data_IF_396528275545
#
_entry.id   IF_396528275545
#
_cell.length_a   1.000
_cell.length_b   1.000
_cell.length_c   1.000
_cell.angle_alpha   90.00
_cell.angle_beta   90.00
_cell.angle_gamma   90.00
#
_symmetry.space_group_name_H-M   'P 1'
#
loop_
_entity.id
_entity.type
_entity.pdbx_description
1 polymer ?
#
# COMPACT_ATOMS: atom_id res chain seq x y z
N UNK A 1 -10.96 1.47 2.06
CA UNK A 1 -9.71 1.79 1.91
C UNK A 1 -9.25 2.08 2.99
N UNK A 2 -9.14 2.92 3.89
CA UNK A 2 -8.41 3.06 5.02
C UNK A 2 -8.18 2.33 6.16
N UNK A 3 -8.68 1.41 6.48
CA UNK A 3 -8.34 0.12 6.93
C UNK A 3 -7.33 -0.89 6.69
N UNK A 4 -7.06 -0.85 5.49
CA UNK A 4 -6.10 -1.53 4.50
C UNK A 4 -4.78 -0.84 4.55
N UNK A 5 -5.02 0.50 4.41
CA UNK A 5 -4.12 1.36 4.26
C UNK A 5 -3.54 1.54 5.68
N UNK A 6 -4.21 1.27 6.72
CA UNK A 6 -4.14 1.34 8.35
C UNK A 6 -2.62 -0.01 8.62
N UNK A 7 -3.76 -0.90 8.13
CA UNK A 7 -3.08 -2.01 8.37
C UNK A 7 -1.70 -2.11 7.93
N UNK A 8 -1.46 -2.14 6.30
CA UNK A 8 -0.07 -2.48 5.96
C UNK A 8 0.70 -0.86 6.44
N UNK A 9 0.16 0.22 6.78
CA UNK A 9 1.29 0.98 7.31
C UNK A 9 2.26 0.28 8.64
N UNK A 10 1.22 -0.46 9.36
CA UNK A 10 1.62 -0.84 10.61
C UNK A 10 2.53 -2.02 10.24
N UNK A 11 2.03 -3.28 9.32
CA UNK A 11 3.02 -3.78 8.68
C UNK A 11 4.49 -3.56 8.30
N UNK A 12 4.57 -2.22 7.94
CA UNK A 12 5.92 -1.86 7.47
C UNK A 12 5.92 -1.00 8.88
N UNK A 13 5.65 -0.64 9.77
CA UNK A 13 6.21 0.14 10.98
C UNK A 13 7.13 -1.12 11.72
N UNK A 14 6.32 -2.34 11.65
CA UNK A 14 6.36 -3.16 12.73
C UNK A 14 7.85 -4.02 12.11
N UNK A 15 7.97 -4.42 10.84
CA UNK A 15 9.11 -4.11 9.91
C UNK A 15 10.33 -3.98 10.05
N UNK A 16 10.22 -2.10 10.48
CA UNK A 16 11.43 -1.22 10.33
C UNK A 16 11.84 -1.22 12.48
N UNK A 17 10.59 -1.77 12.76
CA UNK A 17 11.07 -1.82 14.67
C UNK A 17 11.93 -2.84 14.54
N UNK A 18 11.36 -3.69 14.43
CA UNK A 18 12.01 -5.18 14.08
C UNK A 18 13.70 -4.96 13.97
N UNK A 19 13.64 -4.46 12.15
CA UNK A 19 15.14 -4.38 12.31
C UNK A 19 15.95 -3.55 13.00
N UNK A 20 15.40 -2.47 13.12
CA UNK A 20 16.09 -1.46 14.00
C UNK A 20 16.36 -2.11 15.87
N UNK A 21 15.71 -2.99 16.00
CA UNK A 21 16.25 -3.62 17.61
C UNK A 21 17.23 -4.66 17.19
N UNK A 22 17.77 -4.94 15.82
CA UNK A 22 18.76 -5.90 15.30
C UNK A 22 18.06 -7.48 15.38
N UNK A 23 17.38 -7.76 15.50
CA UNK A 23 16.42 -8.58 15.23
C UNK A 23 16.65 -9.07 13.80
N UNK A 24 16.53 -10.27 13.41
CA UNK A 24 16.10 -10.88 12.02
C UNK A 24 14.62 -10.72 11.85
N UNK A 25 14.20 -9.49 10.36
CA UNK A 25 12.80 -9.19 9.86
C UNK A 25 13.06 -9.83 8.85
N UNK A 26 13.25 -10.38 7.95
CA UNK A 26 13.44 -10.93 6.66
C UNK A 26 11.74 -11.33 6.44
N UNK A 27 11.13 -11.90 7.66
CA UNK A 27 9.69 -12.34 7.33
C UNK A 27 8.86 -11.23 7.63
N UNK A 28 9.11 -10.41 8.72
CA UNK A 28 8.19 -9.21 9.20
C UNK A 28 8.65 -8.45 7.55
N UNK A 29 9.25 -7.98 6.46
CA UNK A 29 9.89 -7.43 6.02
C UNK A 29 9.06 -8.14 4.63
N UNK A 30 9.00 -9.43 4.69
CA UNK A 30 8.26 -10.04 3.47
C UNK A 30 6.60 -9.81 3.68
N UNK A 31 6.17 -9.82 5.00
CA UNK A 31 4.50 -9.77 4.75
C UNK A 31 4.21 -8.07 4.85
N UNK A 32 5.23 -7.70 5.02
CA UNK A 32 5.13 -5.91 4.73
C UNK A 32 4.76 -5.71 3.50
N UNK A 33 6.17 -6.15 2.77
CA UNK A 33 5.77 -5.79 1.20
C UNK A 33 4.80 -6.44 0.28
N UNK A 34 4.37 -7.89 0.62
CA UNK A 34 3.49 -8.13 0.22
C UNK A 34 2.10 -7.74 0.07
N UNK A 35 2.11 -7.39 1.60
CA UNK A 35 0.32 -6.76 1.71
C UNK A 35 0.19 -5.62 1.81
N UNK A 36 1.33 -4.29 1.80
CA UNK A 36 1.32 -3.13 1.11
C UNK A 36 1.16 -2.87 -0.11
N UNK A 37 2.11 -3.84 -1.14
CA UNK A 37 1.92 -3.68 -2.56
C UNK A 37 0.61 -4.58 -2.99
N UNK A 38 -0.39 -5.48 -2.81
CA UNK A 38 -1.65 -5.66 -2.96
C UNK A 38 -2.46 -4.36 -2.67
N UNK A 39 -2.34 -4.47 -1.65
CA UNK A 39 -3.15 -3.11 -0.88
C UNK A 39 -3.16 -1.71 -1.65
N UNK A 40 -1.90 -1.23 -2.04
CA UNK A 40 -2.08 -0.51 -3.14
C UNK A 40 -2.09 -0.06 -4.18
N UNK A 41 -2.39 -1.59 -5.22
CA UNK A 41 -3.19 -1.39 -6.31
C UNK A 41 -4.84 -1.92 -5.91
N UNK A 42 -4.85 -2.04 -5.05
CA UNK A 42 -6.38 -2.01 -4.52
C UNK A 42 -7.14 -1.23 -4.60
N UNK A 43 -6.57 -0.05 -3.94
CA UNK A 43 -6.94 1.24 -3.45
C UNK A 43 -6.91 2.28 -4.64
N UNK A 44 -5.69 2.11 -5.58
CA UNK A 44 -5.00 2.69 -6.97
C UNK A 44 -6.72 2.38 -7.78
N UNK A 45 -6.69 0.82 -7.73
CA UNK A 45 -8.16 0.93 -8.79
C UNK A 45 -8.87 1.05 -8.50
N UNK A 46 -9.57 1.20 -7.18
CA UNK A 46 -10.88 1.64 -6.42
C UNK A 46 -10.70 3.36 -6.88
N UNK A 47 -9.85 3.97 -6.62
CA UNK A 47 -9.56 5.26 -6.33
C UNK A 47 -10.26 5.97 -8.31
N UNK A 48 -9.40 4.79 -9.18
CA UNK A 48 -9.77 4.94 -10.21
C UNK A 48 -11.52 4.75 -10.59
N UNK A 49 -11.58 4.06 -10.58
CA UNK A 49 -13.34 3.86 -10.27
C UNK A 49 -14.33 4.67 -10.03
N UNK A 50 -13.96 5.36 -8.95
CA UNK A 50 -14.67 6.36 -8.00
C UNK A 50 -14.47 7.47 -9.35
N UNK A 51 -13.68 7.60 -9.66
CA UNK A 51 -13.28 9.05 -11.02
C UNK A 51 -14.33 9.01 -12.16
N UNK A 52 -14.82 7.20 -12.34
CA UNK A 52 -15.14 7.10 -13.70
C UNK A 52 -14.31 7.15 -14.73
N UNK A 53 -15.06 7.66 -15.90
CA UNK A 53 -14.48 8.18 -17.31
C UNK A 53 -13.18 9.06 -16.99
N UNK A 54 -12.98 9.90 -15.96
CA UNK A 54 -12.55 10.66 -15.91
C UNK A 54 -10.84 9.78 -15.07
N UNK A 55 -11.25 8.76 -14.76
CA UNK A 55 -9.90 7.90 -13.76
C UNK A 55 -9.25 7.56 -14.96
N UNK A 56 -9.61 7.44 -15.77
CA UNK A 56 -8.34 6.88 -17.20
C UNK A 56 -8.34 8.28 -18.67
N UNK A 57 -8.13 9.20 -17.42
CA UNK A 57 -7.94 10.36 -18.23
C UNK A 57 -6.74 11.26 -17.74
N UNK A 58 -5.59 11.13 -18.53
CA UNK A 58 -4.58 11.58 -18.68
C UNK A 58 -4.34 13.10 -17.79
N UNK A 59 -4.68 13.77 -17.82
CA UNK A 59 -5.45 15.17 -16.81
C UNK A 59 -5.82 14.84 -15.17
N UNK A 60 -5.89 14.21 -15.03
CA UNK A 60 -5.91 14.00 -13.60
C UNK A 60 -5.16 12.94 -13.33
N UNK A 61 -4.34 12.95 -12.57
CA UNK A 61 -3.34 12.28 -11.40
C UNK A 61 -3.80 10.65 -11.16
N UNK A 62 -4.94 10.17 -10.83
CA UNK A 62 -5.24 9.34 -10.79
C UNK A 62 -5.16 8.11 -11.74
N UNK A 63 -4.93 7.94 -12.68
CA UNK A 63 -4.63 6.92 -13.82
C UNK A 63 -3.24 6.79 -13.65
N UNK A 64 -2.29 7.39 -13.20
CA UNK A 64 -0.85 7.55 -12.63
C UNK A 64 -0.53 6.60 -11.49
N UNK A 65 -1.10 6.46 -10.36
CA UNK A 65 -0.83 6.68 -8.95
C UNK A 65 -1.85 5.67 -8.47
#
# INVERSE_FOLDING_TARGET
>A
MATKLTAARQLTRYAAERYDSGQRCDMEAGMAKLFASEVAMEIALNAVRIHGGYGYSTEYDVERR
#
